data_IF_848007141924
#
_entry.id   IF_848007141924
#
_cell.length_a   1.000
_cell.length_b   1.000
_cell.length_c   1.000
_cell.angle_alpha   90.00
_cell.angle_beta   90.00
_cell.angle_gamma   90.00
#
_symmetry.space_group_name_H-M   'P 1'
#
loop_
_entity.id
_entity.type
_entity.pdbx_description
1 polymer ?
#
# COMPACT_ATOMS: atom_id res chain seq x y z
N UNK A 1 -31.28 -22.09 -31.45
CA UNK A 1 -30.48 -22.05 -30.25
C UNK A 1 -32.27 -21.60 -29.56
N UNK A 2 -32.55 -22.44 -28.26
CA UNK A 2 -33.51 -22.03 -27.57
C UNK A 2 -33.39 -20.70 -26.78
N UNK A 3 -35.02 -20.01 -26.31
CA UNK A 3 -34.87 -18.76 -25.44
C UNK A 3 -34.44 -18.57 -24.59
N UNK A 4 -34.37 -20.31 -23.46
CA UNK A 4 -34.08 -20.00 -22.36
C UNK A 4 -32.05 -20.25 -22.37
N UNK A 5 -31.63 -20.86 -23.44
CA UNK A 5 -30.13 -20.93 -23.31
C UNK A 5 -29.47 -19.80 -24.10
N UNK A 6 -30.67 -18.83 -24.25
CA UNK A 6 -29.81 -17.41 -24.64
C UNK A 6 -30.10 -16.57 -23.27
N UNK A 7 -31.33 -16.65 -22.63
CA UNK A 7 -31.66 -15.47 -21.23
C UNK A 7 -30.38 -16.26 -20.63
N UNK A 8 -29.94 -17.37 -20.59
CA UNK A 8 -28.80 -17.58 -19.53
C UNK A 8 -27.94 -17.56 -20.01
N UNK A 9 -27.52 -16.68 -21.05
CA UNK A 9 -25.92 -16.07 -21.88
C UNK A 9 -26.08 -14.98 -21.20
N UNK A 10 -27.39 -14.41 -21.82
CA UNK A 10 -27.29 -12.62 -21.57
C UNK A 10 -27.21 -12.19 -19.99
N UNK A 11 -27.81 -12.97 -19.10
CA UNK A 11 -27.92 -12.75 -17.64
C UNK A 11 -26.46 -13.09 -16.86
N UNK A 12 -25.90 -14.15 -17.87
CA UNK A 12 -24.37 -14.25 -17.05
C UNK A 12 -23.08 -13.31 -17.93
N UNK A 13 -23.58 -12.60 -18.98
CA UNK A 13 -22.99 -11.47 -18.95
C UNK A 13 -23.12 -10.28 -18.44
N UNK A 14 -24.31 -9.86 -17.92
CA UNK A 14 -25.05 -9.19 -17.17
C UNK A 14 -24.05 -9.14 -15.89
N UNK A 15 -23.98 -9.89 -15.02
CA UNK A 15 -23.63 -10.93 -14.05
C UNK A 15 -21.64 -9.79 -13.95
N UNK A 16 -21.37 -10.66 -14.84
CA UNK A 16 -19.77 -10.39 -15.07
C UNK A 16 -19.20 -9.05 -15.56
N UNK A 17 -20.31 -7.72 -16.34
CA UNK A 17 -20.28 -6.62 -16.43
C UNK A 17 -19.96 -6.00 -15.19
N UNK A 18 -21.15 -6.62 -14.38
CA UNK A 18 -21.91 -5.69 -13.16
C UNK A 18 -20.46 -5.70 -12.63
N UNK A 19 -20.13 -7.02 -12.08
CA UNK A 19 -18.67 -7.43 -11.07
C UNK A 19 -17.63 -7.21 -11.79
N UNK A 20 -17.41 -6.74 -13.27
CA UNK A 20 -16.35 -6.18 -13.48
C UNK A 20 -15.94 -4.81 -13.29
N UNK A 21 -17.49 -3.95 -13.32
CA UNK A 21 -17.59 -2.68 -12.86
C UNK A 21 -17.46 -2.23 -10.89
N UNK A 22 -17.49 -2.78 -10.51
CA UNK A 22 -17.65 -2.77 -8.55
C UNK A 22 -16.13 -3.31 -8.54
N UNK A 23 -15.73 -3.79 -9.76
CA UNK A 23 -14.19 -3.88 -9.10
C UNK A 23 -13.33 -3.07 -9.49
N UNK A 24 -13.55 -2.82 -10.51
CA UNK A 24 -13.10 -1.28 -10.94
C UNK A 24 -13.18 -0.08 -9.55
N UNK A 25 -14.54 -0.19 -9.31
CA UNK A 25 -15.14 1.26 -8.45
C UNK A 25 -14.29 0.89 -7.18
N UNK A 26 -14.28 -0.41 -7.15
CA UNK A 26 -13.10 -0.32 -5.82
C UNK A 26 -12.47 -0.45 -5.41
N UNK A 27 -11.59 -0.24 -6.81
CA UNK A 27 -9.62 -0.02 -6.96
C UNK A 27 -9.63 1.42 -7.05
N UNK A 28 -10.65 2.56 -7.52
CA UNK A 28 -10.57 3.94 -7.71
C UNK A 28 -10.56 4.48 -6.13
N UNK A 29 -11.64 3.99 -5.54
CA UNK A 29 -12.04 3.98 -4.39
C UNK A 29 -11.02 3.78 -3.24
N UNK A 30 -10.28 2.75 -3.31
CA UNK A 30 -8.89 2.87 -3.09
C UNK A 30 -7.57 3.63 -3.14
N UNK A 31 -7.45 3.69 -4.30
CA UNK A 31 -6.76 5.00 -5.16
C UNK A 31 -6.78 6.08 -4.64
N UNK A 32 -8.20 7.11 -4.58
CA UNK A 32 -8.24 8.02 -3.98
C UNK A 32 -8.43 8.63 -2.52
N UNK A 33 -8.28 7.31 -1.88
CA UNK A 33 -7.98 7.27 -0.71
C UNK A 33 -6.55 7.50 -0.07
N UNK A 34 -5.97 6.63 -0.71
CA UNK A 34 -4.15 6.69 -0.67
C UNK A 34 -3.87 8.33 -1.57
N UNK A 35 -4.05 8.66 -2.63
CA UNK A 35 -3.73 9.99 -2.80
C UNK A 35 -4.25 11.00 -2.10
N UNK A 36 -5.09 11.12 -1.27
CA UNK A 36 -6.45 11.89 -0.15
C UNK A 36 -5.09 11.89 0.67
N UNK A 37 -4.68 11.11 1.25
CA UNK A 37 -3.66 10.65 2.34
C UNK A 37 -2.59 11.18 2.31
N UNK A 38 -2.05 11.17 1.33
CA UNK A 38 -0.53 11.93 0.91
C UNK A 38 -0.78 13.08 0.23
N UNK A 39 -1.66 13.39 -0.26
CA UNK A 39 -1.67 15.13 0.08
C UNK A 39 -2.16 15.73 1.34
N UNK A 40 -2.64 15.29 2.00
CA UNK A 40 -2.78 15.87 3.44
C UNK A 40 -2.10 15.01 4.19
N UNK A 41 -1.26 14.28 4.58
CA UNK A 41 -0.23 13.91 5.64
C UNK A 41 0.10 14.56 6.42
N UNK A 42 -0.05 14.59 7.96
CA UNK A 42 0.08 15.53 8.64
C UNK A 42 1.44 15.28 8.56
N UNK A 43 2.55 16.21 9.72
CA UNK A 43 3.45 16.27 10.24
C UNK A 43 3.83 15.00 10.92
N UNK A 44 5.04 14.03 10.58
CA UNK A 44 5.88 13.14 10.89
C UNK A 44 5.49 12.84 12.87
N UNK A 45 5.99 14.65 13.17
CA UNK A 45 5.50 14.47 14.98
C UNK A 45 3.63 14.76 15.33
N UNK A 46 2.96 15.09 14.00
CA UNK A 46 1.70 14.68 14.83
C UNK A 46 1.06 13.37 15.33
N UNK A 47 0.29 14.00 15.77
CA UNK A 47 -0.16 12.67 17.12
C UNK A 47 -1.05 11.65 16.15
N UNK A 48 -1.75 12.49 15.25
CA UNK A 48 -2.72 11.36 14.33
C UNK A 48 -1.71 10.75 12.85
N UNK A 49 -0.37 11.04 13.03
CA UNK A 49 0.65 10.69 12.11
C UNK A 49 0.44 9.28 11.90
N UNK A 50 0.18 7.93 12.64
CA UNK A 50 0.31 6.77 12.61
C UNK A 50 -0.59 6.47 12.44
N UNK A 51 -2.10 7.05 12.67
CA UNK A 51 -3.54 6.77 12.03
C UNK A 51 -3.69 7.02 10.63
N UNK A 52 -3.19 7.97 10.23
CA UNK A 52 -2.89 8.21 8.87
C UNK A 52 -2.26 7.25 7.92
N UNK A 53 -0.88 6.98 8.36
CA UNK A 53 -0.25 6.21 7.65
C UNK A 53 -1.02 4.81 7.46
N UNK A 54 -1.15 4.15 8.62
CA UNK A 54 -1.82 2.81 9.02
C UNK A 54 -3.04 2.97 8.15
N UNK A 55 -4.13 4.40 8.18
CA UNK A 55 -5.12 3.97 7.08
C UNK A 55 -4.49 3.74 5.71
N UNK A 56 -3.67 4.80 5.10
CA UNK A 56 -2.75 4.54 4.00
C UNK A 56 -2.16 2.75 3.33
N UNK A 57 -1.92 2.49 4.62
CA UNK A 57 -1.20 1.17 4.20
C UNK A 57 -2.35 -0.11 4.14
N UNK A 58 -3.32 0.49 4.75
CA UNK A 58 -4.80 -0.28 4.83
C UNK A 58 -4.89 -0.34 3.10
N UNK A 59 -5.56 0.79 2.53
CA UNK A 59 -5.81 0.78 1.36
C UNK A 59 -4.78 0.86 -0.12
N UNK A 60 -3.41 0.62 0.88
CA UNK A 60 -2.73 0.76 -0.74
C UNK A 60 -2.29 -0.69 -0.37
N UNK A 61 -2.41 -1.32 0.55
CA UNK A 61 -2.22 -3.27 0.49
C UNK A 61 -3.36 -3.71 -0.34
N UNK A 62 -4.50 -2.80 -0.18
CA UNK A 62 -5.73 -3.53 -0.97
C UNK A 62 -5.71 -3.39 -2.50
N UNK A 63 -5.40 -2.57 -2.61
CA UNK A 63 -5.12 -2.18 -4.07
C UNK A 63 -4.14 -3.11 -4.31
N UNK A 64 -2.90 -2.79 -3.41
CA UNK A 64 -1.61 -4.14 -4.48
C UNK A 64 -2.21 -5.50 -4.52
N UNK A 65 -2.95 -6.66 -3.61
CA UNK A 65 -3.92 -7.18 -3.88
C UNK A 65 -4.26 -7.71 -5.21
N UNK A 66 -5.27 -6.41 -5.13
CA UNK A 66 -5.96 -6.46 -6.08
C UNK A 66 -5.71 -6.65 -7.62
N UNK A 67 -4.08 -5.69 -7.38
CA UNK A 67 -3.32 -5.32 -8.56
C UNK A 67 -2.86 -7.19 -9.49
N UNK A 68 -2.31 -7.78 -7.74
CA UNK A 68 -2.04 -8.68 -7.95
C UNK A 68 -3.20 -9.74 -8.62
N UNK A 69 -4.29 -9.99 -8.07
CA UNK A 69 -4.95 -10.81 -8.54
C UNK A 69 -5.40 -10.71 -10.00
N UNK A 70 -5.37 -9.15 -10.88
CA UNK A 70 -5.65 -8.76 -11.81
C UNK A 70 -4.27 -8.67 -12.97
N UNK A 71 -3.22 -9.81 -12.77
CA UNK A 71 -2.18 -9.70 -13.29
C UNK A 71 -1.09 -8.55 -13.32
N UNK A 72 -1.42 -7.66 -12.69
CA UNK A 72 -0.76 -6.35 -12.98
C UNK A 72 -0.03 -6.12 -11.46
N UNK A 73 0.52 -7.39 -10.88
CA UNK A 73 1.38 -7.19 -9.58
C UNK A 73 2.03 -5.88 -9.71
N UNK A 74 2.99 -5.17 -8.53
CA UNK A 74 3.76 -3.78 -8.87
C UNK A 74 5.03 -4.84 -7.94
N UNK A 75 6.18 -5.14 -8.66
CA UNK A 75 7.25 -6.00 -8.14
C UNK A 75 8.87 -5.22 -8.30
N UNK A 76 8.92 -3.84 -7.88
CA UNK A 76 9.90 -3.21 -7.35
C UNK A 76 10.27 -3.96 -6.22
N UNK A 77 11.72 -3.85 -6.11
CA UNK A 77 12.48 -4.07 -4.44
C UNK A 77 13.44 -3.31 -4.28
N UNK A 78 13.93 -2.17 -5.04
CA UNK A 78 14.92 -1.02 -4.48
C UNK A 78 14.33 -0.69 -3.53
N UNK A 79 16.02 -0.26 -2.76
CA UNK A 79 15.95 -0.18 -0.97
C UNK A 79 14.87 -0.76 -0.47
N UNK A 80 14.22 -2.07 -0.31
CA UNK A 80 14.05 -3.04 0.45
C UNK A 80 15.15 -3.70 1.33
N UNK A 81 14.95 -4.06 2.63
CA UNK A 81 16.05 -4.63 3.49
C UNK A 81 16.02 -5.78 3.31
N UNK A 82 17.62 -6.43 2.66
CA UNK A 82 17.44 -7.88 2.39
C UNK A 82 17.25 -9.03 3.61
N UNK A 83 17.16 -8.31 4.72
CA UNK A 83 16.97 -9.18 6.19
C UNK A 83 15.53 -9.54 6.22
N UNK A 84 14.67 -8.64 5.74
CA UNK A 84 12.95 -8.73 5.90
C UNK A 84 12.72 -9.97 4.94
N UNK A 85 13.47 -10.54 4.36
CA UNK A 85 12.84 -11.78 3.22
C UNK A 85 11.46 -11.63 2.54
N UNK A 86 11.71 -9.99 2.16
CA UNK A 86 10.44 -9.72 1.62
C UNK A 86 10.52 -10.13 -0.33
N UNK A 87 10.08 -10.61 -0.79
CA UNK A 87 9.93 -10.31 -2.30
C UNK A 87 9.82 -8.91 -3.44
N UNK A 88 9.45 -7.99 -2.73
CA UNK A 88 8.66 -7.01 -3.75
C UNK A 88 8.16 -5.93 -2.97
N UNK A 89 7.64 -4.83 -3.34
CA UNK A 89 6.85 -4.27 -2.46
C UNK A 89 5.36 -4.28 -1.52
N UNK A 90 5.10 -5.20 -3.10
CA UNK A 90 4.05 -5.35 -2.98
C UNK A 90 3.32 -6.76 -1.53
N UNK A 91 4.64 -7.45 -1.29
CA UNK A 91 4.87 -8.25 -0.12
C UNK A 91 5.12 -7.81 0.98
N UNK A 92 6.00 -6.16 0.74
CA UNK A 92 6.43 -5.59 2.11
C UNK A 92 5.23 -4.73 2.92
N UNK A 93 4.42 -4.00 1.50
CA UNK A 93 3.15 -3.27 2.45
C UNK A 93 2.32 -4.09 3.00
N UNK A 94 1.72 -5.75 2.36
CA UNK A 94 1.26 -6.29 2.90
C UNK A 94 1.85 -6.75 4.74
N UNK A 95 2.89 -7.29 4.50
CA UNK A 95 3.71 -7.70 5.76
C UNK A 95 3.77 -6.12 6.79
N UNK A 96 3.72 -4.68 6.26
CA UNK A 96 4.19 -3.76 7.22
C UNK A 96 2.77 -3.48 7.52
N UNK A 97 1.44 -3.41 6.78
CA UNK A 97 -0.02 -3.04 6.75
C UNK A 97 -0.35 -4.40 8.23
N UNK A 98 0.00 -5.58 8.20
CA UNK A 98 -0.07 -6.54 9.15
C UNK A 98 0.41 -6.17 10.45
N UNK A 99 1.59 -6.00 10.54
CA UNK A 99 2.27 -5.01 11.54
C UNK A 99 1.50 -4.13 12.57
N UNK A 100 1.46 -2.94 11.41
CA UNK A 100 0.49 -1.87 12.03
C UNK A 100 -0.95 -2.32 12.73
N UNK A 101 -1.87 -3.19 11.65
CA UNK A 101 -2.93 -3.25 12.30
C UNK A 101 -3.30 -3.96 13.41
N UNK A 102 -2.29 -5.03 13.52
CA UNK A 102 -2.62 -6.26 14.61
C UNK A 102 -1.96 -6.31 15.70
N UNK A 103 -2.74 -6.08 16.68
CA UNK A 103 -1.85 -5.40 18.15
C UNK A 103 -0.93 -6.87 18.85
N UNK A 104 -1.10 -8.06 18.05
CA UNK A 104 -0.62 -9.35 18.47
C UNK A 104 0.46 -9.60 17.41
N UNK A 105 0.57 -9.03 16.19
CA UNK A 105 1.38 -9.01 15.36
C UNK A 105 2.60 -9.68 15.77
N UNK A 106 2.87 -10.60 15.34
CA UNK A 106 4.68 -11.35 15.87
C UNK A 106 5.98 -10.43 14.44
N UNK A 107 5.40 -10.25 13.49
CA UNK A 107 5.75 -9.18 12.84
C UNK A 107 6.23 -7.94 13.60
N UNK A 108 5.95 -7.43 14.46
CA UNK A 108 6.42 -6.28 15.35
C UNK A 108 7.37 -7.01 16.58
N UNK A 109 7.81 -8.28 16.17
CA UNK A 109 8.95 -8.62 17.29
C UNK A 109 10.13 -8.70 16.55
N UNK A 110 11.05 -7.40 17.25
CA UNK A 110 12.23 -7.62 16.92
C UNK A 110 13.39 -8.07 17.87
N UNK A 111 14.06 -9.27 17.84
CA UNK A 111 14.55 -10.09 18.97
C UNK A 111 12.89 -10.33 20.21
N UNK A 112 13.37 -9.87 21.46
CA UNK A 112 13.08 -10.03 22.43
C UNK A 112 11.88 -9.04 22.77
N UNK A 113 11.80 -7.81 22.14
CA UNK A 113 11.57 -6.90 22.33
C UNK A 113 9.82 -6.97 21.17
N UNK A 114 9.24 -5.44 21.16
CA UNK A 114 8.22 -4.97 20.19
C UNK A 114 8.92 -3.56 20.28
N UNK A 115 8.78 -3.68 18.48
CA UNK A 115 9.17 -2.18 17.93
C UNK A 115 8.04 -2.02 17.26
N UNK A 116 7.43 -0.81 17.52
CA UNK A 116 6.14 0.01 17.18
C UNK A 116 5.99 0.94 16.90
N UNK A 117 5.79 1.17 15.39
CA UNK A 117 5.70 2.83 14.98
C UNK A 117 6.90 3.73 15.32
N UNK A 118 8.31 3.38 14.43
CA UNK A 118 9.19 4.27 14.25
C UNK A 118 9.11 5.14 13.43
N UNK A 119 9.81 6.28 13.14
CA UNK A 119 9.88 7.30 12.47
C UNK A 119 11.25 7.85 12.20
N UNK A 120 11.92 7.99 11.32
CA UNK A 120 13.15 8.39 11.25
C UNK A 120 12.83 9.49 10.07
N UNK A 121 12.87 10.50 9.88
CA UNK A 121 13.20 12.06 8.81
C UNK A 121 14.21 12.31 8.32
N UNK A 122 14.61 12.35 7.40
CA UNK A 122 16.23 12.59 6.87
C UNK A 122 16.79 11.80 6.93
N UNK A 123 18.13 11.75 6.53
CA UNK A 123 19.14 10.57 6.53
C UNK A 123 19.78 10.85 8.15
N UNK A 124 19.53 9.35 8.38
CA UNK A 124 20.20 9.21 9.92
C UNK A 124 20.69 7.40 10.05
N UNK A 125 21.83 7.06 9.41
CA UNK A 125 22.47 5.66 9.67
C UNK A 125 22.34 5.40 10.87
N UNK A 126 22.03 4.23 11.29
CA UNK A 126 21.69 3.56 13.20
C UNK A 126 21.27 4.74 13.79
N UNK A 127 20.34 5.28 13.67
CA UNK A 127 19.71 6.10 14.34
C UNK A 127 19.41 5.20 15.92
N UNK A 128 18.98 3.76 15.52
CA UNK A 128 18.96 3.32 16.71
C UNK A 128 18.99 1.81 16.31
N UNK A 129 19.92 1.02 17.40
CA UNK A 129 20.64 -0.24 17.49
C UNK A 129 20.21 -0.87 18.40
N UNK A 130 19.35 -2.05 18.32
CA UNK A 130 19.09 -2.77 18.74
C UNK A 130 19.69 -4.72 18.90
N UNK A 131 20.66 -5.26 19.52
CA UNK A 131 21.43 -6.14 19.42
C UNK A 131 22.14 -6.12 18.21
N UNK A 132 21.75 -7.46 16.70
CA UNK A 132 22.27 -7.32 15.75
C UNK A 132 21.81 -6.67 14.50
N UNK A 133 20.32 -5.36 14.76
CA UNK A 133 19.91 -4.80 13.83
C UNK A 133 19.84 -3.48 14.12
N UNK A 134 20.58 -2.69 13.33
CA UNK A 134 20.44 -0.93 12.98
C UNK A 134 19.29 -0.68 12.51
N UNK A 135 18.14 0.16 12.67
CA UNK A 135 17.41 0.78 12.15
C UNK A 135 17.76 2.17 11.84
N UNK A 136 17.18 3.19 10.63
CA UNK A 136 17.88 4.39 10.30
C UNK A 136 17.21 4.73 8.73
N UNK A 137 17.54 5.37 8.28
CA UNK A 137 16.80 6.11 7.08
C UNK A 137 18.07 6.57 5.97
N UNK A 138 18.25 5.73 4.87
CA UNK A 138 19.44 6.05 4.25
C UNK A 138 19.30 7.54 2.86
N UNK A 139 18.45 8.05 3.01
CA UNK A 139 17.93 9.28 2.20
C UNK A 139 17.64 10.51 3.03
N UNK A 140 17.97 11.62 2.76
CA UNK A 140 17.71 13.05 3.26
C UNK A 140 16.35 13.56 3.12
N UNK A 141 16.00 12.82 1.91
CA UNK A 141 14.63 13.56 1.28
C UNK A 141 13.35 12.54 1.61
N UNK A 142 13.35 11.71 2.43
CA UNK A 142 12.80 10.65 3.06
C UNK A 142 11.98 11.08 4.13
N UNK A 143 11.12 9.79 4.29
CA UNK A 143 11.06 9.03 5.75
C UNK A 143 11.09 7.81 5.95
N UNK A 144 11.82 7.35 6.62
CA UNK A 144 11.50 5.66 7.06
C UNK A 144 10.73 5.81 8.44
N UNK A 145 9.65 4.75 7.60
CA UNK A 145 8.72 3.84 8.51
C UNK A 145 9.02 2.56 9.07
N UNK A 146 8.43 2.41 10.59
CA UNK A 146 8.91 0.85 10.70
C UNK A 146 8.00 0.24 12.19
N UNK A 147 7.61 -0.97 11.33
CA UNK A 147 6.74 -1.33 12.05
C UNK A 147 7.50 -3.01 11.94
N UNK A 148 8.18 -3.56 13.42
CA UNK A 148 8.95 -4.39 13.26
C UNK A 148 10.29 -4.32 13.03
N UNK A 149 10.53 -5.10 12.12
CA UNK A 149 12.14 -5.51 11.38
C UNK A 149 11.48 -4.43 9.40
N UNK A 150 10.36 -4.09 9.43
CA UNK A 150 10.06 -4.04 8.14
C UNK A 150 10.00 -2.00 8.03
N UNK A 151 11.14 -2.13 7.33
CA UNK A 151 11.08 -0.37 6.78
C UNK A 151 10.00 -0.01 5.70
N UNK A 152 9.98 1.06 5.30
CA UNK A 152 9.02 1.38 4.56
C UNK A 152 9.03 2.81 4.45
N UNK A 153 10.00 3.24 3.25
CA UNK A 153 9.83 4.82 2.97
C UNK A 153 8.61 5.24 2.41
N UNK A 154 8.85 6.72 2.68
CA UNK A 154 7.29 7.40 2.36
C UNK A 154 7.02 7.63 1.19
N UNK A 155 8.47 8.20 0.27
CA UNK A 155 8.50 8.39 -1.05
C UNK A 155 8.58 7.43 -2.03
N UNK A 156 10.17 6.84 -1.12
CA UNK A 156 10.57 5.54 -2.32
C UNK A 156 9.79 4.16 -2.35
N UNK A 157 8.21 3.75 -1.80
CA UNK A 157 7.89 2.43 -1.42
C UNK A 157 6.16 3.25 -2.13
N UNK A 158 5.80 4.35 -0.76
CA UNK A 158 4.85 4.32 -0.65
C UNK A 158 4.15 5.06 -1.71
N UNK A 159 4.43 6.06 -2.05
CA UNK A 159 4.54 7.19 -2.84
C UNK A 159 4.45 6.44 -4.47
N UNK A 160 5.93 5.83 -4.72
CA UNK A 160 6.01 5.02 -6.04
C UNK A 160 5.17 3.85 -6.17
N UNK A 161 4.03 2.86 -4.90
CA UNK A 161 3.67 2.17 -5.45
C UNK A 161 2.03 2.79 -5.78
N UNK A 162 1.47 4.09 -5.28
CA UNK A 162 0.53 4.25 -5.64
C UNK A 162 0.80 5.14 -6.90
N UNK A 163 2.24 5.57 -7.54
CA UNK A 163 2.07 5.90 -8.95
C UNK A 163 2.14 4.81 -10.14
N UNK A 164 2.63 3.70 -9.72
CA UNK A 164 2.81 2.43 -10.52
C UNK A 164 1.21 2.25 -10.29
N UNK A 165 0.59 1.77 -9.69
CA UNK A 165 -0.92 1.70 -9.58
C UNK A 165 -1.67 2.72 -10.51
N UNK A 166 -1.52 3.78 -10.24
CA UNK A 166 -2.26 4.74 -11.05
C UNK A 166 -2.12 4.97 -12.15
N UNK A 167 -0.75 4.46 -12.60
CA UNK A 167 -0.08 4.28 -14.38
C UNK A 167 -0.91 2.34 -14.60
N UNK A 168 -1.58 2.09 -13.93
CA UNK A 168 -1.98 0.46 -14.03
C UNK A 168 -3.20 0.21 -14.05
N UNK A 169 -3.80 1.79 -13.46
CA UNK A 169 -5.04 1.81 -13.40
C UNK A 169 -5.61 2.91 -13.70
N UNK A 170 -5.59 3.91 -15.15
CA UNK A 170 -5.70 4.97 -15.52
C UNK A 170 -6.76 5.46 -15.14
N UNK A 171 -7.54 6.25 -14.13
CA UNK A 171 -8.32 7.17 -13.51
C UNK A 171 -8.99 8.42 -14.48
N UNK A 172 -10.83 7.71 -14.96
CA UNK A 172 -11.18 8.43 -15.60
C UNK A 172 -11.56 9.91 -14.82
N UNK A 173 -10.62 10.55 -14.72
CA UNK A 173 -10.99 11.87 -13.78
C UNK A 173 -12.55 12.62 -14.46
N UNK A 174 -13.09 12.48 -13.59
CA UNK A 174 -14.62 13.31 -14.04
C UNK A 174 -14.37 14.86 -14.31
N UNK A 175 -13.34 15.11 -13.88
CA UNK A 175 -13.16 16.58 -14.35
C UNK A 175 -12.75 16.87 -16.19
N UNK A 176 -12.26 15.91 -16.50
CA UNK A 176 -12.01 15.85 -18.01
C UNK A 176 -13.19 15.86 -18.79
N UNK A 177 -14.61 15.30 -18.60
CA UNK A 177 -15.04 15.20 -19.05
C UNK A 177 -15.95 16.67 -19.20
N UNK A 178 -15.59 17.42 -20.36
CA UNK A 178 -16.45 19.16 -20.46
C UNK A 178 -17.31 18.15 -20.64
N UNK A 179 -18.47 19.33 -19.77
CA UNK A 179 -19.25 18.95 -19.49
C UNK A 179 -20.53 19.41 -20.78
N UNK A 180 -21.33 18.75 -21.62
CA UNK A 180 -22.05 18.99 -22.86
C UNK A 180 -22.57 20.80 -23.33
#
# INVERSE_FOLDING_TARGET
MNKDSQQRIDNRQDADITASWMAHADMESALDKCDRILKTLPPVAAPHFEAAITLLAINLNDALQKASTDGKRITFSDNIDAEAKVADVTELISKFRNAACHIFSPLTKVDGGKFRFIVIGGKAIGAISISSWDFGSDFEDDVAIYFGRFRVYLVRHIQRAVDELNSAYPRHRWSDATAP
#
